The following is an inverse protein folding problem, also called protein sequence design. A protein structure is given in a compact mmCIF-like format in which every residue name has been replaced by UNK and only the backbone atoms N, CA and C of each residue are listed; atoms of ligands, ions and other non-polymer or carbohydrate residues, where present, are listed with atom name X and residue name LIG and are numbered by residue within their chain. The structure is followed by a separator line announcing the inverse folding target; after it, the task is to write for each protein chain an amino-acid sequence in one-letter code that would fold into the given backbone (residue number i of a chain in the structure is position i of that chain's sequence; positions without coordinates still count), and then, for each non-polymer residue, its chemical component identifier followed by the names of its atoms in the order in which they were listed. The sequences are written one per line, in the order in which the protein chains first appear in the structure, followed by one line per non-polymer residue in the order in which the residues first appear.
data_IF_304261300397
#
_entry.id   IF_304261300397
#
_cell.length_a   1.000
_cell.length_b   1.000
_cell.length_c   1.000
_cell.angle_alpha   90.00
_cell.angle_beta   90.00
_cell.angle_gamma   90.00
#
_symmetry.space_group_name_H-M   'P 1'
#
loop_
_entity.id
_entity.type
_entity.pdbx_description
1 polymer ?
#
# COMPACT_ATOMS: atom_id res chain seq x y z
N UNK A 1 -13.27 -14.67 3.77
CA UNK A 1 -13.11 -13.40 4.60
C UNK A 1 -11.51 -12.94 4.17
N UNK A 2 -11.62 -11.61 4.94
CA UNK A 2 -10.10 -10.91 4.23
C UNK A 2 -9.13 -11.42 5.39
N UNK A 3 -8.26 -11.37 4.24
CA UNK A 3 -6.88 -12.49 5.43
C UNK A 3 -6.04 -11.37 6.59
N UNK A 4 -6.58 -9.86 6.28
CA UNK A 4 -5.70 -8.78 7.22
C UNK A 4 -6.64 -7.60 7.19
N UNK A 5 -6.80 -7.07 8.21
CA UNK A 5 -8.54 -6.06 8.29
C UNK A 5 -7.55 -4.79 8.93
N UNK A 6 -8.08 -3.99 9.06
CA UNK A 6 -7.33 -2.50 10.08
C UNK A 6 -7.66 -3.23 11.46
N UNK A 7 -8.01 -3.88 12.40
CA UNK A 7 -7.86 -4.38 13.57
C UNK A 7 -6.45 -5.20 13.77
N UNK A 8 -6.58 -6.61 12.94
CA UNK A 8 -5.41 -6.79 12.84
C UNK A 8 -3.62 -6.24 12.56
N UNK A 9 -3.73 -5.24 11.65
CA UNK A 9 -3.00 -4.04 11.63
C UNK A 9 -2.34 -3.29 12.68
N UNK A 10 -3.77 -2.94 13.75
CA UNK A 10 -3.74 -2.49 14.69
C UNK A 10 -3.05 -3.19 15.92
N UNK A 11 -3.53 -4.56 16.10
CA UNK A 11 -3.01 -5.23 17.26
C UNK A 11 -1.45 -5.45 16.86
N UNK A 12 -1.06 -6.07 15.62
CA UNK A 12 0.26 -5.96 15.25
C UNK A 12 0.89 -4.80 15.54
N UNK A 13 0.65 -3.40 15.55
CA UNK A 13 1.30 -2.17 15.90
C UNK A 13 1.40 -2.01 16.96
N UNK A 14 0.45 -2.77 18.17
CA UNK A 14 0.32 -2.37 19.29
C UNK A 14 1.15 -3.51 19.98
N UNK A 15 1.70 -4.80 19.58
CA UNK A 15 2.36 -6.09 19.88
C UNK A 15 3.42 -4.92 19.58
N UNK A 16 4.27 -4.65 18.27
CA UNK A 16 5.47 -3.79 18.13
C UNK A 16 5.80 -2.97 19.15
N UNK A 17 4.76 -1.99 19.43
CA UNK A 17 5.14 -0.99 19.95
C UNK A 17 4.92 -1.06 21.47
N UNK A 18 4.74 -2.21 22.35
CA UNK A 18 4.84 -2.88 23.34
C UNK A 18 6.62 -3.64 23.80
N UNK A 19 6.49 -4.21 22.74
CA UNK A 19 7.92 -4.79 22.56
C UNK A 19 9.24 -3.25 22.88
N UNK A 20 8.79 -2.65 21.94
CA UNK A 20 9.68 -1.26 21.81
C UNK A 20 10.06 -0.10 22.86
N UNK A 21 8.69 0.19 23.26
CA UNK A 21 9.11 0.94 24.31
C UNK A 21 9.05 0.19 25.76
N UNK A 22 9.85 -1.00 26.01
CA UNK A 22 10.46 -1.70 26.94
C UNK A 22 11.43 -1.18 27.25
N UNK A 23 12.03 -1.10 28.98
CA UNK A 23 12.94 -0.69 29.42
C UNK A 23 14.41 -1.32 28.25
N UNK A 24 13.91 -3.01 27.65
CA UNK A 24 15.06 -3.16 27.05
C UNK A 24 13.85 -4.25 25.93
N UNK A 25 14.45 -4.17 24.51
CA UNK A 25 13.62 -4.79 23.35
C UNK A 25 13.96 -6.12 23.54
N UNK A 26 13.04 -6.77 23.86
CA UNK A 26 12.91 -8.57 23.74
C UNK A 26 12.87 -8.79 22.35
N UNK A 27 14.26 -9.15 21.36
CA UNK A 27 14.04 -9.61 20.28
C UNK A 27 13.59 -10.60 20.25
N UNK A 28 13.67 -11.79 20.85
CA UNK A 28 12.63 -13.22 20.47
C UNK A 28 11.26 -12.43 20.26
N UNK A 29 10.57 -11.78 21.48
CA UNK A 29 9.24 -11.69 21.37
C UNK A 29 9.11 -10.94 19.77
N UNK A 30 9.79 -9.76 19.74
CA UNK A 30 9.45 -9.25 18.25
C UNK A 30 10.08 -10.26 17.01
N UNK A 31 10.49 -11.39 16.93
CA UNK A 31 10.85 -11.70 16.25
C UNK A 31 9.33 -13.07 16.24
N UNK A 32 8.96 -13.66 17.45
CA UNK A 32 7.55 -14.18 17.08
C UNK A 32 6.59 -13.65 16.61
N UNK A 33 6.41 -12.80 16.93
CA UNK A 33 5.45 -11.49 16.62
C UNK A 33 5.41 -11.40 15.26
N UNK A 34 6.89 -11.17 14.06
CA UNK A 34 7.40 -11.09 12.94
C UNK A 34 6.72 -12.62 12.40
N UNK A 35 7.15 -13.73 12.72
CA UNK A 35 6.80 -14.90 12.33
C UNK A 35 5.56 -15.39 12.40
N UNK A 36 4.60 -14.96 13.51
CA UNK A 36 3.10 -15.02 13.80
C UNK A 36 3.21 -16.55 13.65
N UNK A 37 3.75 -17.61 14.61
CA UNK A 37 3.91 -18.44 15.29
C UNK A 37 4.12 -19.51 13.84
N UNK A 38 4.82 -19.04 13.17
CA UNK A 38 5.57 -20.15 11.39
C UNK A 38 6.38 -21.19 12.37
N UNK A 39 6.47 -22.26 12.00
CA UNK A 39 7.69 -23.47 13.27
C UNK A 39 9.26 -23.45 11.81
N UNK A 40 10.21 -22.63 12.67
CA UNK A 40 11.40 -22.94 11.84
C UNK A 40 12.09 -23.57 12.60
N UNK A 41 12.94 -23.75 11.82
CA UNK A 41 14.67 -24.35 12.34
C UNK A 41 14.79 -23.15 13.26
N UNK A 42 15.71 -24.09 15.09
CA UNK A 42 16.30 -22.81 15.49
C UNK A 42 17.37 -21.97 14.44
N UNK A 43 18.25 -22.56 13.28
CA UNK A 43 19.18 -21.88 12.78
C UNK A 43 18.46 -20.89 12.28
N UNK A 44 17.40 -21.00 11.32
CA UNK A 44 16.69 -19.85 10.76
C UNK A 44 15.68 -19.04 11.49
N UNK A 45 15.33 -19.43 12.74
CA UNK A 45 14.73 -18.26 13.58
C UNK A 45 15.90 -17.44 14.14
N UNK A 46 17.24 -18.03 14.55
CA UNK A 46 18.00 -16.78 14.65
C UNK A 46 18.45 -15.83 13.89
N UNK A 47 18.56 -16.50 12.36
CA UNK A 47 19.05 -15.78 11.08
C UNK A 47 18.03 -14.33 10.96
N UNK A 48 16.55 -14.77 11.45
CA UNK A 48 15.83 -13.92 11.24
C UNK A 48 15.82 -13.04 11.97
N UNK A 49 16.28 -13.45 13.58
CA UNK A 49 16.14 -12.44 14.72
C UNK A 49 17.13 -11.18 14.62
N UNK A 50 18.81 -12.00 13.87
CA UNK A 50 19.38 -11.28 13.54
C UNK A 50 19.28 -9.80 12.85
N UNK A 51 18.53 -10.37 11.70
CA UNK A 51 18.31 -9.49 10.42
C UNK A 51 17.09 -8.33 11.34
N UNK A 52 16.06 -8.94 11.56
CA UNK A 52 15.52 -7.84 12.36
C UNK A 52 16.53 -6.68 13.31
N UNK A 53 17.46 -7.43 14.20
CA UNK A 53 18.37 -6.47 14.82
C UNK A 53 19.07 -5.67 13.82
N UNK A 54 19.54 -5.77 12.59
CA UNK A 54 20.36 -5.33 12.05
C UNK A 54 19.26 -4.16 11.50
N UNK A 55 18.10 -4.45 10.83
CA UNK A 55 17.28 -3.49 9.92
C UNK A 55 16.68 -2.68 11.22
N UNK A 56 16.53 -3.19 12.42
CA UNK A 56 16.67 -2.10 13.49
C UNK A 56 17.43 -1.17 13.64
N UNK A 57 19.10 -1.28 13.68
CA UNK A 57 20.13 -0.41 14.19
C UNK A 57 19.94 0.45 12.66
N UNK A 58 19.79 0.28 11.34
CA UNK A 58 19.45 0.62 9.76
C UNK A 58 18.52 1.81 10.09
N UNK A 59 17.56 2.19 10.82
CA UNK A 59 16.29 2.64 10.97
C UNK A 59 16.51 3.79 12.21
N UNK A 60 17.51 3.57 13.21
CA UNK A 60 18.12 4.31 14.41
C UNK A 60 17.33 5.64 14.41
N UNK A 61 16.19 5.21 15.35
CA UNK A 61 15.02 6.10 16.00
C UNK A 61 14.42 6.90 14.99
N UNK A 62 14.58 6.93 13.61
CA UNK A 62 13.51 7.50 12.36
C UNK A 62 12.53 6.79 12.76
N UNK A 63 11.08 8.20 12.64
CA UNK A 63 9.58 8.04 12.53
C UNK A 63 9.36 7.98 11.21
N UNK A 64 8.34 6.88 11.15
CA UNK A 64 7.44 7.58 10.12
C UNK A 64 6.96 8.84 10.03
N UNK A 65 6.05 9.19 8.46
CA UNK A 65 5.45 10.43 8.23
C UNK A 65 4.48 10.55 9.58
N UNK A 66 3.84 9.52 10.06
CA UNK A 66 2.64 9.58 11.01
C UNK A 66 2.94 9.50 12.57
N UNK A 67 4.78 8.95 12.95
CA UNK A 67 4.73 9.71 14.21
C UNK A 67 5.79 8.11 14.50
N UNK A 68 5.09 7.01 14.04
CA UNK A 68 5.66 5.41 14.14
C UNK A 68 6.81 5.72 14.34
N UNK A 69 7.79 4.27 14.88
CA UNK A 69 9.26 4.26 14.47
C UNK A 69 9.38 3.29 13.04
N UNK A 70 10.06 3.93 12.30
CA UNK A 70 10.05 3.57 10.75
C UNK A 70 10.31 1.95 10.49
N UNK A 71 10.96 1.29 11.31
CA UNK A 71 10.94 0.08 12.04
C UNK A 71 9.87 -0.71 11.58
N UNK A 72 8.46 -0.35 12.16
CA UNK A 72 7.53 -0.79 12.22
C UNK A 72 6.97 -1.37 10.50
N UNK A 73 6.82 -0.30 9.98
CA UNK A 73 6.72 -0.79 8.47
C UNK A 73 7.56 -2.45 8.07
N UNK A 74 8.71 -2.07 7.96
CA UNK A 74 9.12 -3.78 7.03
C UNK A 74 9.07 -4.68 8.44
N UNK A 75 8.36 -4.30 9.76
CA UNK A 75 8.35 -6.02 10.73
C UNK A 75 6.56 -5.87 10.42
N UNK A 76 5.94 -4.78 10.42
CA UNK A 76 4.64 -5.34 9.92
C UNK A 76 4.23 -5.84 8.18
N UNK A 77 5.30 -5.04 7.46
CA UNK A 77 5.30 -6.17 6.00
C UNK A 77 5.50 -7.33 6.25
N UNK A 78 6.83 -7.97 7.22
CA UNK A 78 7.20 -9.15 7.79
C UNK A 78 6.30 -10.19 8.77
N UNK A 79 5.42 -9.56 8.99
CA UNK A 79 4.57 -10.14 9.46
C UNK A 79 3.19 -10.45 9.12
N UNK A 80 2.80 -10.04 7.72
CA UNK A 80 1.60 -9.75 6.85
C UNK A 80 2.59 -10.98 6.23
N UNK A 81 3.49 -10.88 5.57
CA UNK A 81 4.23 -12.07 4.75
C UNK A 81 3.98 -13.33 5.12
N UNK A 82 5.00 -13.50 6.71
CA UNK A 82 4.98 -14.53 7.42
C UNK A 82 3.30 -14.85 7.64
N UNK A 83 2.22 -14.43 7.35
CA UNK A 83 1.18 -15.18 7.76
C UNK A 83 0.23 -15.80 6.46
N UNK A 84 0.81 -15.10 5.55
CA UNK A 84 0.26 -15.74 3.76
C UNK A 84 0.66 -16.35 3.28
N UNK A 85 1.91 -16.71 3.18
CA UNK A 85 3.12 -17.07 2.45
C UNK A 85 3.52 -18.57 3.10
N UNK A 86 3.44 -19.73 2.52
CA UNK A 86 3.96 -20.97 3.13
C UNK A 86 5.16 -21.04 3.34
N UNK A 87 5.75 -21.54 3.83
CA UNK A 87 6.95 -21.17 4.46
C UNK A 87 7.85 -22.26 4.48
N UNK A 88 8.06 -22.68 3.55
CA UNK A 88 9.73 -23.50 3.05
C UNK A 88 10.87 -22.49 3.05
N UNK A 89 11.03 -21.27 3.03
CA UNK A 89 11.69 -20.40 2.69
C UNK A 89 11.78 -19.25 3.44
N UNK A 90 12.86 -19.23 4.75
CA UNK A 90 13.30 -18.02 5.30
C UNK A 90 13.80 -16.89 4.66
N UNK A 91 13.83 -16.99 3.53
CA UNK A 91 14.58 -15.80 2.30
C UNK A 91 13.20 -15.05 2.36
N UNK A 92 12.21 -15.18 2.38
CA UNK A 92 11.14 -14.43 1.88
C UNK A 92 10.39 -13.43 2.99
N UNK A 93 10.71 -13.60 4.74
CA UNK A 93 11.14 -12.96 5.45
C UNK A 93 11.95 -12.39 5.73
N UNK A 94 13.12 -12.48 4.84
CA UNK A 94 14.25 -11.28 5.30
C UNK A 94 14.22 -10.59 4.09
N UNK A 95 13.60 -11.08 2.65
CA UNK A 95 13.44 -10.25 1.43
C UNK A 95 12.24 -9.02 2.01
N UNK A 96 10.91 -9.54 2.91
CA UNK A 96 10.37 -8.58 3.15
C UNK A 96 10.58 -7.17 4.59
N UNK A 97 11.52 -7.79 5.16
CA UNK A 97 12.39 -6.98 6.43
C UNK A 97 13.34 -6.18 5.59
N UNK A 98 14.10 -6.10 4.84
CA UNK A 98 14.64 -5.80 3.91
C UNK A 98 14.49 -4.75 3.08
N UNK A 99 12.78 -4.94 2.34
CA UNK A 99 13.20 -4.62 1.21
C UNK A 99 12.93 -2.88 0.95
N UNK A 100 12.59 -1.93 1.91
CA UNK A 100 12.82 -0.77 2.01
C UNK A 100 13.81 0.01 2.72
N UNK A 101 14.66 -1.13 3.08
CA UNK A 101 16.16 -0.43 3.54
C UNK A 101 16.89 0.26 2.25
N UNK A 102 16.17 -0.20 0.59
CA UNK A 102 17.26 0.30 0.03
C UNK A 102 16.83 1.41 -0.83
N UNK A 103 15.43 1.80 -0.35
CA UNK A 103 15.38 3.37 -0.89
C UNK A 103 15.17 4.36 0.43
N UNK A 104 14.92 3.77 1.45
CA UNK A 104 14.95 4.60 2.85
C UNK A 104 16.35 5.28 2.93
N UNK A 105 17.06 4.33 2.92
CA UNK A 105 18.76 4.19 3.84
C UNK A 105 19.93 4.31 2.42
N UNK A 106 19.37 5.08 1.66
CA UNK A 106 20.48 4.82 0.52
C UNK A 106 21.97 6.05 0.91
N UNK A 107 22.72 5.58 1.38
CA UNK A 107 24.33 6.46 1.33
C UNK A 107 24.25 7.17 -0.13
N UNK A 108 24.67 8.31 0.60
CA UNK A 108 24.93 9.59 -0.65
C UNK A 108 26.51 9.26 -1.74
N UNK A 109 26.16 9.10 -2.80
CA UNK A 109 27.21 8.76 -4.06
C UNK A 109 27.65 6.84 -3.71
N UNK A 110 27.05 5.62 -3.25
CA UNK A 110 26.88 4.77 -3.71
C UNK A 110 26.30 3.97 -5.07
N UNK A 111 26.86 3.44 -5.16
CA UNK A 111 26.31 2.01 -6.45
C UNK A 111 25.13 1.30 -5.59
N UNK A 112 23.35 2.01 -5.56
CA UNK A 112 22.80 1.56 -4.66
C UNK A 112 22.00 -0.09 -5.64
N UNK A 113 22.20 -0.25 -7.27
CA UNK A 113 22.28 -0.99 -7.68
C UNK A 113 22.40 -2.35 -7.74
N UNK A 114 23.99 -2.44 -7.14
CA UNK A 114 24.92 -3.40 -6.61
C UNK A 114 24.93 -3.88 -5.11
N UNK A 115 24.08 -3.39 -4.87
CA UNK A 115 24.15 -3.87 -3.09
C UNK A 115 25.68 -4.04 -2.09
N UNK A 116 26.24 -3.39 -2.41
CA UNK A 116 27.94 -3.42 -2.33
C UNK A 116 27.65 -2.70 -1.33
N UNK A 117 26.69 -1.71 -0.87
CA UNK A 117 27.28 -0.58 0.49
C UNK A 117 26.40 -1.38 1.57
N UNK A 118 25.25 -2.39 1.42
CA UNK A 118 24.84 -2.69 2.69
C UNK A 118 26.15 -3.90 3.07
N UNK A 119 26.92 -4.62 1.74
CA UNK A 119 27.71 -5.24 2.37
C UNK A 119 29.20 -5.09 3.23
N UNK A 120 29.24 -3.87 3.55
CA UNK A 120 30.34 -3.45 4.21
C UNK A 120 29.60 -2.86 5.88
N UNK A 121 28.52 -3.35 6.56
CA UNK A 121 27.62 -3.71 7.67
C UNK A 121 28.30 -5.13 7.99
N UNK A 122 29.21 -4.92 9.21
CA UNK A 122 29.61 -6.32 9.57
C UNK A 122 28.59 -6.84 10.11
N UNK A 123 27.64 -6.84 10.87
CA UNK A 123 26.20 -7.49 11.73
C UNK A 123 25.21 -7.95 9.85
N UNK A 124 25.26 -7.01 8.97
CA UNK A 124 25.00 -7.26 7.75
C UNK A 124 25.59 -8.76 6.92
N UNK A 125 26.94 -8.48 7.00
CA UNK A 125 28.18 -9.78 6.86
C UNK A 125 27.61 -11.44 7.71
N UNK A 126 27.37 -10.61 8.87
CA UNK A 126 26.77 -12.17 9.33
C UNK A 126 26.11 -13.01 8.79
N UNK A 127 24.64 -11.95 8.49
CA UNK A 127 23.49 -12.51 8.30
C UNK A 127 24.17 -13.27 7.18
N UNK A 128 24.64 -12.73 5.45
CA UNK A 128 25.41 -13.48 4.51
C UNK A 128 25.77 -14.51 5.03
N UNK A 129 27.00 -14.70 6.19
CA UNK A 129 27.63 -16.08 6.60
C UNK A 129 26.67 -17.02 6.46
N UNK A 130 25.51 -16.89 7.07
CA UNK A 130 24.66 -18.01 7.54
C UNK A 130 23.84 -18.73 6.38
N UNK A 131 24.16 -18.07 4.59
CA UNK A 131 23.24 -18.09 3.82
C UNK A 131 24.41 -19.05 2.69
N UNK A 132 23.86 -19.81 1.72
CA UNK A 132 24.92 -20.30 0.79
C UNK A 132 24.72 -19.08 -0.43
N UNK A 133 25.65 -19.92 -1.15
CA UNK A 133 25.80 -18.57 -2.53
C UNK A 133 24.39 -18.85 -3.13
N UNK A 134 23.77 -19.79 -3.23
CA UNK A 134 22.77 -19.46 -3.98
C UNK A 134 21.19 -18.54 -2.94
N UNK A 135 21.18 -19.17 -1.75
CA UNK A 135 20.59 -18.33 -1.17
C UNK A 135 21.46 -16.69 -0.88
N UNK A 136 21.95 -15.95 -1.08
CA UNK A 136 22.70 -14.94 -0.93
C UNK A 136 22.23 -14.44 -2.65
N UNK A 137 22.30 -15.38 -3.52
CA UNK A 137 21.79 -14.30 -5.25
C UNK A 137 20.05 -14.42 -4.92
N UNK A 138 20.14 -15.61 -4.63
CA UNK A 138 18.50 -15.25 -4.24
C UNK A 138 17.64 -14.42 -3.39
N UNK A 139 18.24 -13.96 -2.63
CA UNK A 139 17.95 -12.81 -1.77
C UNK A 139 18.63 -11.32 -2.22
N UNK A 140 19.44 -10.79 -2.69
CA UNK A 140 19.98 -9.96 -3.81
C UNK A 140 18.98 -9.48 -4.86
N UNK A 141 18.71 -10.81 -5.66
CA UNK A 141 17.59 -10.48 -6.99
C UNK A 141 16.38 -9.81 -6.65
N UNK A 142 15.77 -10.68 -5.29
CA UNK A 142 14.20 -10.26 -5.01
C UNK A 142 14.21 -8.27 -4.51
N UNK A 143 15.37 -8.39 -3.97
CA UNK A 143 15.63 -7.10 -3.15
C UNK A 143 16.04 -6.15 -4.55
N UNK A 144 16.66 -6.42 -5.71
CA UNK A 144 16.92 -5.89 -6.85
C UNK A 144 15.25 -5.87 -7.57
N UNK A 145 14.55 -6.59 -7.77
CA UNK A 145 13.09 -6.32 -8.32
C UNK A 145 11.80 -5.36 -7.31
N UNK A 146 12.29 -5.74 -6.24
CA UNK A 146 11.20 -4.59 -5.18
C UNK A 146 11.71 -3.19 -5.12
N UNK A 147 13.46 -3.07 -5.45
CA UNK A 147 14.00 -1.75 -5.17
C UNK A 147 13.62 -0.71 -6.41
N UNK A 148 13.13 0.35 -6.38
CA UNK A 148 12.80 1.58 -7.31
C UNK A 148 13.90 2.13 -7.75
N UNK A 149 14.30 2.43 -8.87
CA UNK A 149 15.37 3.03 -9.53
C UNK A 149 15.12 4.64 -9.74
N UNK A 150 16.10 4.99 -9.74
CA UNK A 150 16.11 7.04 -9.91
C UNK A 150 15.13 7.33 -11.05
N UNK A 151 15.63 6.74 -11.79
CA UNK A 151 15.49 6.89 -13.55
C UNK A 151 13.78 6.34 -13.49
N UNK A 152 13.14 5.30 -12.71
CA UNK A 152 12.25 4.97 -13.48
C UNK A 152 10.94 5.76 -12.49
N UNK A 153 9.41 5.89 -13.28
CA UNK A 153 8.22 6.53 -13.05
C UNK A 153 7.68 4.82 -12.21
N UNK A 154 6.64 5.45 -11.42
CA UNK A 154 5.83 4.16 -10.81
C UNK A 154 5.39 3.22 -11.15
N UNK A 155 5.13 3.53 -12.38
CA UNK A 155 4.03 2.21 -13.67
C UNK A 155 5.27 1.77 -13.96
N UNK A 156 7.10 2.08 -14.41
CA UNK A 156 7.85 1.37 -14.94
C UNK A 156 8.40 0.62 -13.70
N UNK A 157 8.73 1.07 -12.75
CA UNK A 157 9.06 0.08 -11.46
C UNK A 157 8.04 -1.16 -11.63
N UNK A 158 6.54 -0.94 -11.43
CA UNK A 158 5.75 -1.75 -11.27
C UNK A 158 5.91 -2.87 -12.54
N UNK A 159 5.64 -2.31 -13.34
CA UNK A 159 6.08 -3.52 -14.87
C UNK A 159 7.66 -3.73 -15.10
N UNK A 160 8.54 -3.75 -14.76
CA UNK A 160 9.62 -4.07 -14.31
C UNK A 160 9.49 -5.49 -13.14
N UNK A 161 9.21 -4.78 -12.54
CA UNK A 161 8.76 -5.76 -10.87
C UNK A 161 7.97 -7.31 -11.75
N UNK A 162 6.51 -6.93 -12.33
CA UNK A 162 5.99 -8.22 -12.98
C UNK A 162 6.99 -8.93 -14.40
N UNK A 163 7.67 -7.86 -15.11
CA UNK A 163 8.41 -8.60 -15.95
C UNK A 163 9.92 -9.53 -15.74
N UNK A 164 10.38 -8.97 -14.62
CA UNK A 164 11.49 -9.15 -14.28
C UNK A 164 10.58 -10.77 -13.27
N UNK A 165 9.67 -10.80 -13.13
CA UNK A 165 9.28 -12.35 -12.41
C UNK A 165 8.24 -12.97 -13.44
N UNK A 166 7.97 -12.88 -14.60
CA UNK A 166 7.92 -13.87 -15.77
C UNK A 166 9.17 -14.41 -16.02
N UNK A 167 10.21 -14.23 -15.45
CA UNK A 167 11.41 -15.08 -16.18
C UNK A 167 11.17 -16.66 -15.97
N UNK A 168 11.46 -17.15 -17.08
CA UNK A 168 11.06 -18.72 -17.21
C UNK A 168 11.97 -19.60 -16.38
N UNK A 169 12.91 -18.84 -15.47
CA UNK A 169 13.68 -19.72 -15.07
C UNK A 169 13.50 -19.59 -13.47
N UNK A 170 12.24 -19.15 -13.20
CA UNK A 170 12.00 -18.77 -11.60
C UNK A 170 10.66 -18.87 -11.19
N UNK A 171 9.82 -19.85 -12.00
CA UNK A 171 8.38 -19.71 -11.83
C UNK A 171 8.11 -19.88 -9.87
N UNK A 172 8.96 -20.84 -8.90
CA UNK A 172 8.85 -20.71 -7.63
C UNK A 172 8.93 -19.61 -6.80
N UNK A 173 9.35 -18.19 -7.17
CA UNK A 173 9.81 -17.42 -6.66
C UNK A 173 9.15 -16.04 -6.83
N UNK A 174 8.61 -16.33 -7.79
CA UNK A 174 7.97 -14.99 -8.68
C UNK A 174 6.36 -14.74 -7.75
N UNK A 175 5.84 -15.14 -7.72
CA UNK A 175 4.56 -14.53 -6.94
C UNK A 175 4.86 -14.60 -5.44
N UNK A 176 5.58 -14.66 -4.89
CA UNK A 176 6.13 -14.54 -3.63
C UNK A 176 6.84 -12.93 -3.62
N UNK A 177 7.41 -12.23 -4.72
CA UNK A 177 7.97 -10.95 -4.38
C UNK A 177 6.99 -10.60 -5.12
N UNK A 178 5.94 -10.51 -5.77
CA UNK A 178 4.50 -9.82 -6.19
C UNK A 178 3.64 -9.65 -4.69
N UNK A 179 3.55 -11.17 -3.88
CA UNK A 179 2.86 -10.75 -2.18
C UNK A 179 3.63 -9.89 -1.74
N UNK A 180 4.94 -9.46 -1.31
CA UNK A 180 5.36 -8.89 -0.52
C UNK A 180 5.23 -7.36 -0.55
N UNK A 181 5.24 -7.02 -2.52
CA UNK A 181 4.94 -6.21 -2.92
C UNK A 181 3.53 -5.28 -2.48
N UNK A 182 2.77 -6.37 -2.42
CA UNK A 182 1.23 -6.02 -2.11
C UNK A 182 0.91 -5.94 -0.85
N UNK A 183 2.31 -6.81 0.12
CA UNK A 183 1.46 -6.65 1.39
C UNK A 183 2.60 -4.98 1.87
N UNK A 184 3.19 -4.83 1.52
CA UNK A 184 3.84 -3.27 1.23
C UNK A 184 2.79 -2.03 1.04
N UNK A 185 2.03 -2.56 -0.08
CA UNK A 185 1.32 -1.39 -0.05
C UNK A 185 -0.56 -2.08 0.45
N UNK A 186 -0.49 -3.22 0.79
CA UNK A 186 -2.14 -2.78 2.17
C UNK A 186 -0.92 -2.35 3.19
N UNK A 187 0.26 -2.54 3.73
CA UNK A 187 0.50 -1.58 4.90
C UNK A 187 0.15 -0.41 5.14
N UNK A 188 1.25 0.59 4.33
CA UNK A 188 0.86 1.61 3.54
C UNK A 188 -0.51 2.15 3.21
N UNK A 189 -1.71 1.04 3.25
CA UNK A 189 -2.95 1.62 3.34
C UNK A 189 -3.12 1.89 4.60
N UNK A 190 -3.14 0.89 5.77
CA UNK A 190 -3.77 1.09 6.67
C UNK A 190 -2.82 2.18 7.50
N UNK A 191 -1.70 2.59 6.67
CA UNK A 191 -0.63 3.76 7.76
C UNK A 191 -1.25 5.00 7.35
N UNK A 192 -2.41 4.91 6.28
CA UNK A 192 -2.84 6.30 5.65
C UNK A 192 -3.59 7.42 6.96
N UNK A 193 -4.09 6.72 7.71
CA UNK A 193 -4.80 7.21 8.70
C UNK A 193 -5.36 6.52 10.29
N UNK A 194 -4.43 6.26 10.91
CA UNK A 194 -5.32 5.78 12.22
C UNK A 194 -6.08 6.89 13.11
N UNK A 195 -6.91 7.18 12.68
CA UNK A 195 -8.01 8.23 13.77
C UNK A 195 -8.13 7.38 14.76
N UNK A 196 -8.07 8.37 16.24
CA UNK A 196 -8.65 7.91 17.24
C UNK A 196 -10.13 7.12 17.64
N UNK A 197 -10.80 7.58 16.36
CA UNK A 197 -12.27 6.92 16.04
C UNK A 197 -12.04 6.76 14.38
N UNK A 198 -12.37 5.30 14.24
CA UNK A 198 -12.93 5.28 12.39
C UNK A 198 -14.45 5.79 12.07
N UNK A 199 -14.20 6.73 11.30
CA UNK A 199 -16.05 7.39 11.05
C UNK A 199 -16.80 5.95 10.28
N UNK A 200 -16.45 4.98 9.67
CA UNK A 200 -16.92 3.55 9.59
C UNK A 200 -17.21 2.65 10.70
N UNK A 201 -17.19 3.17 11.98
CA UNK A 201 -17.48 2.58 13.08
C UNK A 201 -18.87 2.55 13.26
N UNK A 202 -19.33 3.81 13.39
CA UNK A 202 -20.98 4.55 13.25
C UNK A 202 -21.62 4.93 12.15
N UNK A 203 -21.23 4.79 11.06
CA UNK A 203 -21.61 5.39 9.70
C UNK A 203 -21.43 4.65 8.52
N UNK A 204 -21.98 3.83 7.70
CA UNK A 204 -22.08 3.07 6.51
C UNK A 204 -22.43 4.49 5.25
N UNK A 205 -21.31 4.18 4.51
CA UNK A 205 -21.63 5.38 3.44
C UNK A 205 -22.53 5.54 2.10
N UNK A 206 -22.73 4.11 2.16
CA UNK A 206 -23.88 3.59 1.13
C UNK A 206 -25.14 4.13 2.10
N UNK A 207 -25.55 4.23 3.23
CA UNK A 207 -26.57 4.48 3.84
C UNK A 207 -26.50 6.45 3.63
N UNK A 208 -25.78 6.67 4.15
CA UNK A 208 -25.51 8.34 3.49
C UNK A 208 -25.79 9.00 2.65
N UNK A 209 -25.12 7.91 1.79
CA UNK A 209 -25.61 7.98 0.51
C UNK A 209 -27.06 8.20 -0.27
N UNK A 210 -27.59 7.03 0.19
CA UNK A 210 -29.37 7.05 -0.02
C UNK A 210 -30.17 7.93 1.00
N UNK A 211 -29.54 8.46 1.98
CA UNK A 211 -30.33 9.47 3.01
C UNK A 211 -30.15 10.85 1.92
N UNK A 212 -28.69 11.56 1.96
CA UNK A 212 -29.21 12.66 0.82
C UNK A 212 -29.48 12.43 -0.27
N UNK A 213 -29.82 11.56 -1.04
CA UNK A 213 -30.43 11.57 -2.33
C UNK A 213 -31.93 11.46 -2.53
N UNK A 214 -32.64 11.07 -1.00
CA UNK A 214 -33.94 10.88 -0.86
C UNK A 214 -34.29 12.11 0.35
N UNK A 215 -33.46 12.60 0.94
CA UNK A 215 -33.87 13.99 1.56
C UNK A 215 -33.89 13.56 3.14
N UNK A 216 -33.49 12.49 3.38
CA UNK A 216 -33.72 12.05 4.91
C UNK A 216 -32.64 12.70 5.80
N UNK A 217 -32.92 12.99 6.45
CA UNK A 217 -31.40 13.26 8.04
C UNK A 217 -30.31 12.40 7.94
N UNK A 218 -29.04 13.27 7.91
CA UNK A 218 -28.07 12.87 8.24
C UNK A 218 -27.92 12.12 8.92
N UNK A 219 -26.68 11.07 9.15
CA UNK A 219 -26.57 10.64 10.58
C UNK A 219 -25.61 12.22 11.68
N UNK A 220 -25.81 11.93 12.73
CA UNK A 220 -25.35 13.15 13.84
C UNK A 220 -23.56 13.03 13.28
N UNK A 221 -23.28 14.37 12.80
CA UNK A 221 -21.67 14.19 12.55
C UNK A 221 -20.87 13.89 14.13
N UNK A 222 -20.52 12.85 14.19
CA UNK A 222 -18.90 12.49 14.87
C UNK A 222 -18.30 13.68 15.14
N UNK A 223 -19.05 14.05 16.06
CA UNK A 223 -17.76 15.13 16.81
C UNK A 223 -16.24 14.68 17.27
N UNK A 224 -15.39 14.39 16.16
CA UNK A 224 -14.44 13.69 16.65
C UNK A 224 -13.35 14.96 16.50
N UNK A 225 -12.04 15.09 17.83
CA UNK A 225 -11.17 15.78 17.25
C UNK A 225 -10.51 15.25 16.09
N UNK A 226 -10.51 15.81 14.58
CA UNK A 226 -9.78 15.31 13.76
C UNK A 226 -8.41 15.17 13.96
N UNK A 227 -8.00 13.87 13.85
CA UNK A 227 -6.71 14.12 14.48
C UNK A 227 -5.34 14.62 13.67
N UNK A 228 -4.42 15.33 13.86
CA UNK A 228 -3.47 15.95 12.94
C UNK A 228 -2.80 14.79 12.26
N UNK A 229 -3.42 13.96 11.19
CA UNK A 229 -3.00 12.97 10.60
C UNK A 229 -1.98 14.10 9.37
N UNK A 230 -1.09 13.39 9.29
CA UNK A 230 0.30 13.94 8.34
C UNK A 230 -0.66 13.49 7.01
N UNK A 231 -1.03 12.90 6.40
CA UNK A 231 -1.86 13.21 5.36
C UNK A 231 -3.08 13.29 5.42
N UNK A 232 -3.13 14.71 4.21
CA UNK A 232 -4.36 15.25 4.47
C UNK A 232 -5.37 14.30 3.53
N UNK A 233 -6.29 14.26 2.90
CA UNK A 233 -7.28 13.57 2.08
C UNK A 233 -6.91 13.44 0.52
N UNK A 234 -6.21 14.55 0.26
CA UNK A 234 -5.49 14.61 -1.67
C UNK A 234 -4.32 13.77 -1.47
N UNK A 235 -3.15 13.80 -0.63
CA UNK A 235 -2.47 12.75 -0.31
C UNK A 235 -2.99 11.15 0.08
N UNK A 236 -4.15 10.95 0.56
CA UNK A 236 -4.55 9.57 0.68
C UNK A 236 -4.95 8.94 -0.86
N UNK A 237 -5.78 10.05 -1.38
CA UNK A 237 -6.05 9.53 -2.53
C UNK A 237 -5.14 9.18 -3.72
N UNK A 238 -3.96 10.41 -3.43
CA UNK A 238 -2.89 9.83 -4.40
C UNK A 238 -2.23 8.55 -4.29
N UNK A 239 -2.36 7.98 -2.83
CA UNK A 239 -1.88 6.77 -2.41
C UNK A 239 -2.72 5.51 -2.67
N UNK A 240 -4.16 5.90 -2.58
CA UNK A 240 -5.43 4.85 -3.82
C UNK A 240 -5.08 4.54 -5.12
N UNK A 241 -4.61 6.36 -5.76
CA UNK A 241 -4.47 5.88 -7.14
C UNK A 241 -3.21 4.77 -7.65
N UNK A 242 -2.18 5.01 -6.47
CA UNK A 242 -1.22 4.13 -6.75
C UNK A 242 -1.73 2.77 -6.97
N UNK A 243 -2.30 2.26 -5.83
CA UNK A 243 -2.84 0.83 -5.78
C UNK A 243 -3.80 0.98 -6.94
N UNK A 244 -5.21 1.37 -7.31
CA UNK A 244 -5.46 1.33 -9.05
C UNK A 244 -4.89 1.10 -9.97
N UNK A 245 -3.32 1.54 -10.07
CA UNK A 245 -2.53 1.60 -10.63
C UNK A 245 -1.77 0.17 -10.75
N UNK A 246 -1.52 -0.52 -9.84
CA UNK A 246 -0.70 -1.60 -9.26
C UNK A 246 -2.20 -2.71 -9.14
N UNK A 247 -3.28 -2.50 -9.07
CA UNK A 247 -4.17 -3.93 -9.29
C UNK A 247 -4.62 -3.63 -10.84
N UNK A 248 -4.84 -2.99 -11.43
CA UNK A 248 -4.47 -3.11 -12.94
C UNK A 248 -4.08 -3.37 -13.39
N UNK A 249 -1.94 -3.35 -13.05
CA UNK A 249 -1.45 -4.52 -14.29
C UNK A 249 -1.54 -5.42 -13.07
N UNK A 250 -1.41 -6.06 -12.09
CA UNK A 250 -1.45 -7.53 -11.83
C UNK A 250 -2.22 -7.88 -12.34
N UNK A 251 -3.54 -7.13 -12.53
CA UNK A 251 -4.87 -7.93 -13.49
C UNK A 251 -4.67 -8.46 -14.65
N UNK A 252 -3.65 -7.73 -15.69
CA UNK A 252 -3.26 -7.98 -16.49
C UNK A 252 -2.51 -9.47 -16.82
N UNK A 253 -2.03 -9.95 -15.62
CA UNK A 253 -1.13 -11.02 -15.47
C UNK A 253 -1.96 -12.03 -14.50
N UNK A 254 -2.87 -12.63 -15.53
CA UNK A 254 -3.41 -13.60 -14.44
C UNK A 254 -2.87 -15.00 -14.32
N UNK A 255 -1.62 -15.36 -14.54
CA UNK A 255 -1.06 -16.14 -13.86
C UNK A 255 -0.71 -15.99 -12.29
N UNK A 256 -0.51 -14.81 -12.11
CA UNK A 256 -0.01 -14.52 -10.58
C UNK A 256 -1.41 -15.11 -9.89
N UNK A 257 -2.74 -15.37 -10.70
CA UNK A 257 -3.88 -15.50 -9.40
C UNK A 257 -3.70 -17.13 -9.70
N UNK A 258 -3.49 -17.67 -10.15
CA UNK A 258 -3.11 -19.32 -9.85
C UNK A 258 -2.21 -19.04 -7.94
N UNK A 259 -1.59 -18.27 -7.79
CA UNK A 259 -1.19 -18.43 -6.45
C UNK A 259 -1.88 -17.65 -5.38
N UNK A 260 -2.61 -18.79 -4.52
CA UNK A 260 -3.69 -18.66 -3.41
C UNK A 260 -3.06 -17.46 -2.47
N UNK A 261 -1.77 -16.98 -2.20
CA UNK A 261 -1.19 -16.42 -1.21
C UNK A 261 -1.33 -14.50 -1.72
N UNK A 262 -1.18 -14.46 -3.38
CA UNK A 262 -1.40 -13.13 -4.18
C UNK A 262 -3.03 -12.95 -4.07
N UNK A 263 -3.85 -13.79 -4.22
CA UNK A 263 -5.34 -13.89 -4.30
C UNK A 263 -5.87 -13.30 -2.58
N UNK A 264 -5.41 -14.15 -1.63
CA UNK A 264 -5.97 -13.37 -0.48
C UNK A 264 -5.13 -11.81 -0.27
N UNK A 265 -3.45 -11.37 -0.52
CA UNK A 265 -2.87 -10.58 0.11
C UNK A 265 -4.13 -9.18 -0.82
N UNK A 266 -3.58 -9.43 -2.74
CA UNK A 266 -4.48 -8.57 -3.84
C UNK A 266 -6.13 -8.43 -2.98
N UNK A 267 -7.06 -9.28 -2.45
CA UNK A 267 -8.75 -8.99 -1.69
C UNK A 267 -8.51 -8.12 -0.81
N UNK A 268 -7.54 -8.26 -0.22
CA UNK A 268 -6.73 -7.22 1.32
C UNK A 268 -7.06 -6.05 0.87
N UNK A 269 -5.87 -5.71 0.14
CA UNK A 269 -5.68 -4.27 -0.68
C UNK A 269 -6.74 -3.82 -1.15
N UNK A 270 -7.61 -4.57 -2.48
CA UNK A 270 -8.76 -4.02 -2.70
C UNK A 270 -9.48 -3.51 -1.61
N UNK A 271 -10.09 -4.89 -0.39
CA UNK A 271 -10.95 -3.91 0.55
C UNK A 271 -10.37 -3.05 1.41
N UNK A 272 -9.23 -3.16 2.04
CA UNK A 272 -8.42 -1.96 2.53
C UNK A 272 -8.62 -0.41 1.37
N UNK A 273 -8.58 -0.32 0.36
CA UNK A 273 -8.84 0.50 -0.25
C UNK A 273 -10.13 0.82 -0.68
N UNK A 274 -11.20 0.35 -0.41
CA UNK A 274 -12.39 0.90 -0.37
C UNK A 274 -12.76 1.09 0.89
N UNK A 275 -12.55 0.30 1.36
CA UNK A 275 -12.37 0.98 3.27
C UNK A 275 -11.94 2.71 3.73
N UNK A 276 -10.54 2.79 2.88
CA UNK A 276 -10.12 3.99 2.83
C UNK A 276 -10.88 5.00 1.82
N UNK A 277 -11.18 4.58 0.93
CA UNK A 277 -12.23 5.63 -0.12
C UNK A 277 -13.32 6.32 0.81
N UNK A 278 -13.97 5.15 1.33
CA UNK A 278 -15.46 5.51 2.11
C UNK A 278 -15.18 6.22 3.13
N UNK A 279 -14.12 6.43 3.96
CA UNK A 279 -13.60 6.95 5.40
C UNK A 279 -13.05 8.67 4.66
N UNK A 280 -12.73 8.53 3.49
CA UNK A 280 -12.43 9.79 3.18
C UNK A 280 -13.76 10.75 2.34
N UNK A 281 -14.92 9.55 1.73
CA UNK A 281 -15.93 10.76 1.50
C UNK A 281 -16.92 10.48 2.87
N UNK A 282 -16.88 9.66 3.93
CA UNK A 282 -17.68 10.03 5.26
C UNK A 282 -16.93 11.43 5.75
N UNK A 283 -15.41 11.55 5.86
CA UNK A 283 -14.65 12.60 6.43
C UNK A 283 -15.15 13.88 5.70
N UNK A 284 -15.43 14.33 4.81
CA UNK A 284 -15.74 15.51 3.82
C UNK A 284 -17.35 15.26 3.71
N UNK A 285 -18.20 14.75 4.36
CA UNK A 285 -19.36 14.58 4.27
C UNK A 285 -19.92 15.24 6.13
N UNK A 286 -18.58 14.91 6.97
CA UNK A 286 -18.70 15.48 8.19
C UNK A 286 -18.07 17.05 8.25
N UNK A 287 -17.56 17.15 7.11
CA UNK A 287 -16.93 18.47 7.29
C UNK A 287 -17.59 19.83 7.46
N UNK A 288 -17.63 21.30 7.53
CA UNK A 288 -18.19 21.83 7.91
C UNK A 288 -18.68 22.72 6.50
N UNK A 289 -17.76 22.23 5.68
CA UNK A 289 -17.83 23.02 4.11
C UNK A 289 -19.27 22.59 3.44
N UNK A 290 -19.77 23.31 2.57
CA UNK A 290 -21.49 23.30 2.23
C UNK A 290 -20.89 23.13 0.69
N UNK A 291 -20.91 22.23 -0.37
CA UNK A 291 -21.14 22.27 -1.52
C UNK A 291 -22.49 21.35 -1.40
N UNK A 292 -22.71 21.67 -3.18
CA UNK A 292 -24.33 20.39 -3.41
C UNK A 292 -24.13 18.57 -3.33
N UNK A 293 -23.62 18.40 -2.30
CA UNK A 293 -23.46 17.19 -2.13
C UNK A 293 -24.44 15.93 -3.22
N UNK A 294 -25.88 16.18 -2.94
CA UNK A 294 -26.51 15.35 -3.90
C UNK A 294 -26.30 15.86 -5.35
N UNK A 295 -25.91 16.62 -6.40
CA UNK A 295 -25.54 16.97 -7.46
C UNK A 295 -24.13 16.53 -7.83
N UNK A 296 -23.09 16.11 -7.03
CA UNK A 296 -21.92 15.20 -6.36
C UNK A 296 -21.99 13.92 -6.74
N UNK A 297 -22.89 13.06 -5.75
CA UNK A 297 -23.34 11.65 -6.00
C UNK A 297 -24.45 11.39 -7.16
N UNK A 298 -24.74 12.46 -7.76
CA UNK A 298 -25.76 12.18 -8.87
C UNK A 298 -24.77 12.00 -10.48
N UNK A 299 -23.80 12.46 -10.31
CA UNK A 299 -22.51 13.35 -11.07
C UNK A 299 -22.08 11.86 -11.26
N UNK A 300 -21.31 11.63 -10.17
CA UNK A 300 -20.47 10.44 -10.51
C UNK A 300 -21.36 9.04 -10.28
N UNK A 301 -22.32 8.84 -10.07
CA UNK A 301 -23.68 7.69 -10.80
C UNK A 301 -23.74 7.75 -12.07
N UNK A 302 -24.17 9.31 -12.15
CA UNK A 302 -24.20 9.24 -14.01
C UNK A 302 -22.52 8.75 -14.98
N UNK A 303 -21.60 9.16 -14.18
CA UNK A 303 -20.52 8.69 -14.85
C UNK A 303 -20.13 7.54 -14.61
N UNK A 304 -20.71 6.57 -13.76
CA UNK A 304 -20.36 5.09 -13.74
C UNK A 304 -20.82 4.21 -14.71
N UNK A 305 -22.47 5.10 -14.45
CA UNK A 305 -23.06 4.25 -15.33
C UNK A 305 -22.80 4.39 -17.23
N UNK A 306 -22.14 5.67 -17.31
CA UNK A 306 -21.32 6.04 -18.58
C UNK A 306 -20.29 4.80 -18.93
N UNK A 307 -19.84 3.95 -18.22
CA UNK A 307 -19.05 3.29 -18.01
C UNK A 307 -17.57 3.54 -18.31
N UNK A 308 -17.35 4.96 -17.86
CA UNK A 308 -16.04 5.81 -18.00
C UNK A 308 -14.92 5.43 -16.70
N UNK A 309 -15.40 4.78 -15.52
CA UNK A 309 -14.70 4.27 -14.43
C UNK A 309 -13.55 3.06 -15.13
N UNK A 310 -14.19 2.40 -16.22
CA UNK A 310 -13.66 1.25 -16.53
C UNK A 310 -12.48 1.61 -17.62
N UNK A 311 -11.95 3.02 -17.78
CA UNK A 311 -10.84 3.50 -18.13
C UNK A 311 -10.31 4.85 -18.42
N UNK A 312 -9.13 5.06 -18.42
CA UNK A 312 -8.80 6.39 -18.22
C UNK A 312 -9.42 7.53 -19.29
N UNK A 313 -9.70 8.38 -18.77
CA UNK A 313 -10.52 9.52 -19.90
C UNK A 313 -9.75 10.55 -19.93
N UNK A 314 -9.20 11.95 -21.36
CA UNK A 314 -8.95 12.67 -21.48
C UNK A 314 -9.92 13.71 -20.66
N UNK A 315 -9.61 15.16 -20.23
CA UNK A 315 -10.00 15.82 -19.71
C UNK A 315 -10.85 16.38 -20.82
N UNK A 316 -12.35 16.54 -19.98
CA UNK A 316 -13.02 17.31 -20.96
C UNK A 316 -14.07 18.35 -19.96
N UNK A 317 -14.68 19.33 -20.95
CA UNK A 317 -15.73 20.18 -19.99
C UNK A 317 -16.73 19.41 -19.52
N UNK A 318 -16.73 18.69 -20.06
CA UNK A 318 -18.21 17.19 -19.35
C UNK A 318 -18.93 17.16 -18.16
N UNK A 319 -17.47 16.38 -17.59
CA UNK A 319 -17.53 16.14 -16.36
C UNK A 319 -16.30 16.58 -15.90
N UNK A 320 -16.34 17.03 -14.54
CA UNK A 320 -15.07 17.37 -13.04
C UNK A 320 -14.26 16.03 -13.04
N UNK A 321 -14.40 14.91 -13.32
CA UNK A 321 -13.99 13.49 -13.35
C UNK A 321 -13.28 13.22 -14.33
N UNK A 322 -13.72 13.93 -15.65
CA UNK A 322 -12.72 13.65 -16.66
C UNK A 322 -11.41 13.66 -16.83
N UNK A 323 -10.18 13.03 -16.83
CA UNK A 323 -8.60 12.86 -16.79
C UNK A 323 -8.31 13.13 -15.63
N UNK A 324 -8.85 12.70 -14.83
CA UNK A 324 -8.81 12.68 -13.12
C UNK A 324 -7.34 12.35 -13.11
N UNK A 325 -6.68 11.24 -13.62
CA UNK A 325 -5.68 10.32 -13.22
C UNK A 325 -4.28 11.14 -13.94
N UNK A 326 -4.73 11.58 -15.20
CA UNK A 326 -3.44 12.59 -15.93
C UNK A 326 -3.92 13.46 -15.13
N UNK A 327 -4.66 14.33 -14.95
CA UNK A 327 -4.75 15.71 -14.02
C UNK A 327 -4.32 15.82 -12.82
N UNK A 328 -4.42 14.35 -11.92
CA UNK A 328 -4.33 15.24 -10.42
C UNK A 328 -3.32 13.98 -9.89
N UNK A 329 -2.74 13.05 -10.73
CA UNK A 329 -2.30 11.79 -10.14
C UNK A 329 -0.93 12.05 -11.06
N UNK A 330 -0.31 11.64 -11.75
CA UNK A 330 0.54 11.72 -12.96
C UNK A 330 1.21 12.98 -12.92
N UNK A 331 2.57 12.86 -11.80
CA UNK A 331 3.36 13.75 -12.07
C UNK A 331 4.95 13.13 -12.04
N UNK A 332 6.05 13.71 -13.00
CA UNK A 332 7.45 13.23 -13.27
C UNK A 332 7.95 14.32 -12.12
N UNK A 333 7.15 15.53 -11.70
CA UNK A 333 7.89 16.11 -11.00
C UNK A 333 7.33 15.87 -9.49
N UNK A 334 8.14 16.16 -8.45
CA UNK A 334 7.87 16.11 -7.21
C UNK A 334 7.20 16.84 -6.65
N UNK A 335 7.62 18.43 -7.01
CA UNK A 335 7.40 19.63 -6.34
C UNK A 335 5.73 19.87 -7.01
N UNK A 336 6.17 20.08 -7.80
CA UNK A 336 4.90 19.70 -8.89
C UNK A 336 3.24 18.79 -8.61
N UNK A 337 3.37 18.00 -8.12
CA UNK A 337 2.69 16.93 -7.63
C UNK A 337 2.62 17.68 -6.23
N UNK A 338 2.96 18.02 -5.18
CA UNK A 338 2.93 18.31 -4.06
C UNK A 338 2.21 19.51 -4.20
N UNK A 339 2.08 20.13 -5.57
CA UNK A 339 1.09 21.68 -5.20
C UNK A 339 -0.21 21.36 -5.67
N UNK A 340 0.01 20.42 -6.71
CA UNK A 340 -1.45 20.20 -7.37
C UNK A 340 -2.01 18.88 -6.62
N UNK A 341 -1.42 18.17 -5.23
CA UNK A 341 -2.35 17.89 -3.95
C UNK A 341 -3.00 18.73 -3.05
N UNK A 342 -1.95 19.71 -3.14
CA UNK A 342 -2.73 21.21 -2.06
C UNK A 342 -4.14 21.90 -2.47
N UNK A 343 -4.00 22.05 -4.27
CA UNK A 343 -4.96 22.54 -5.34
C UNK A 343 -6.08 21.93 -4.63
N UNK A 344 -5.71 20.55 -5.12
CA UNK A 344 -6.96 19.06 -5.15
C UNK A 344 -7.16 19.12 -3.49
N UNK A 345 -6.72 19.37 -2.30
CA UNK A 345 -7.15 19.57 -1.13
C UNK A 345 -8.09 20.36 -0.65
N UNK A 346 -8.33 21.55 -1.58
CA UNK A 346 -8.73 23.08 -0.95
C UNK A 346 -10.14 22.75 -1.83
N UNK A 347 -10.35 21.59 -3.02
CA UNK A 347 -11.52 21.38 -3.87
C UNK A 347 -12.27 20.47 -2.53
N UNK A 348 -13.24 20.60 -1.69
CA UNK A 348 -13.74 19.79 -1.30
C UNK A 348 -14.83 18.75 -1.95
N UNK A 349 -14.83 19.63 -2.99
CA UNK A 349 -16.12 18.78 -3.89
C UNK A 349 -15.40 17.63 -4.35
N UNK A 350 -14.12 18.32 -5.30
CA UNK A 350 -13.95 17.57 -6.15
C UNK A 350 -12.89 16.15 -5.39
N UNK A 351 -12.70 16.48 -3.93
CA UNK A 351 -12.07 15.45 -3.40
C UNK A 351 -13.38 14.07 -2.59
N UNK A 352 -14.83 14.89 -3.04
CA UNK A 352 -15.55 14.11 -2.61
C UNK A 352 -16.03 13.23 -4.00
N UNK A 353 -16.22 13.64 -5.00
CA UNK A 353 -15.94 13.07 -5.84
C UNK A 353 -15.41 11.87 -6.16
N UNK A 354 -14.22 12.27 -6.53
CA UNK A 354 -12.41 11.59 -6.48
C UNK A 354 -12.90 10.10 -5.27
N UNK A 355 -13.34 10.25 -4.00
CA UNK A 355 -13.59 9.02 -3.45
C UNK A 355 -14.48 8.69 -3.35
N UNK A 356 -15.62 8.99 -3.95
CA UNK A 356 -16.86 8.21 -4.40
C UNK A 356 -16.42 7.33 -5.58
N UNK A 357 -15.47 7.91 -6.51
CA UNK A 357 -15.16 7.33 -7.68
C UNK A 357 -13.84 5.80 -7.39
N UNK A 358 -13.44 6.56 -6.40
CA UNK A 358 -12.17 5.27 -5.90
C UNK A 358 -13.28 4.21 -5.53
N UNK A 359 -13.61 4.61 -4.44
CA UNK A 359 -14.82 3.40 -4.24
C UNK A 359 -15.56 2.56 -5.10
N UNK A 360 -16.00 2.84 -6.20
CA UNK A 360 -16.77 2.17 -7.33
C UNK A 360 -15.59 1.50 -8.19
N UNK A 361 -14.70 1.94 -8.44
CA UNK A 361 -13.38 0.96 -9.08
C UNK A 361 -12.78 0.02 -7.97
N UNK A 362 -12.43 0.42 -6.62
CA UNK A 362 -12.40 -0.74 -5.91
C UNK A 362 -13.53 -2.04 -5.75
N UNK A 363 -15.23 -1.59 -5.91
CA UNK A 363 -15.54 -2.47 -5.44
C UNK A 363 -16.02 -3.30 -7.49
N UNK A 364 -15.47 -2.76 -8.33
CA UNK A 364 -15.56 -3.40 -9.06
C UNK A 364 -14.22 -4.57 -9.48
N UNK A 365 -13.28 -3.96 -8.70
CA UNK A 365 -11.81 -5.36 -8.64
C UNK A 365 -12.63 -6.13 -7.59
N UNK A 366 -13.50 -6.02 -6.62
CA UNK A 366 -13.90 -6.59 -6.04
C UNK A 366 -14.70 -7.79 -6.53
N UNK A 367 -15.81 -7.26 -7.37
CA UNK A 367 -17.03 -8.03 -7.93
C UNK A 367 -16.71 -8.49 -9.38
N UNK A 368 -15.34 -7.44 -9.98
CA UNK A 368 -15.29 -8.22 -11.45
C UNK A 368 -14.27 -9.42 -11.55
N UNK A 369 -13.94 -10.17 -12.04
CA UNK A 369 -12.58 -10.69 -11.92
C UNK A 369 -11.84 -10.62 -12.92
N UNK A 370 -12.23 -9.86 -13.91
CA UNK A 370 -10.88 -9.28 -15.03
C UNK A 370 -11.11 -7.60 -14.98
N UNK A 371 -10.99 -7.20 -14.30
CA UNK A 371 -12.08 -5.89 -14.47
C UNK A 371 -10.42 -5.41 -13.99
N UNK A 372 -9.64 -4.44 -14.92
CA UNK A 372 -8.55 -3.73 -14.74
C UNK A 372 -8.86 -2.34 -15.42
N UNK A 373 -8.59 -0.70 -14.72
CA UNK A 373 -8.41 -0.16 -15.38
C UNK A 373 -8.02 0.55 -16.83
N UNK A 374 -8.54 0.44 -18.31
CA UNK A 374 -8.65 0.17 -19.22
C UNK A 374 -7.34 1.95 -19.60
N UNK A 375 -6.03 1.58 -20.16
CA UNK A 375 -5.59 2.79 -20.71
C UNK A 375 -4.51 2.43 -19.26
N UNK A 376 -4.24 2.03 -18.20
CA UNK A 376 -3.02 1.54 -17.22
C UNK A 376 -2.64 0.51 -18.00
N UNK A 377 -1.72 0.92 -18.58
CA UNK A 377 -0.81 -0.02 -19.62
C UNK A 377 0.93 -0.31 -18.83
N UNK A 378 1.49 -1.52 -19.28
CA UNK A 378 3.18 -1.32 -18.95
C UNK A 378 4.13 -0.11 -19.18
N UNK A 379 3.57 0.30 -20.28
CA UNK A 379 4.10 1.48 -21.18
C UNK A 379 3.92 3.15 -20.66
N UNK A 380 2.93 2.44 -19.81
CA UNK A 380 2.07 4.26 -18.90
C UNK A 380 0.74 4.66 -18.43
N UNK A 381 0.19 5.40 -18.48
CA UNK A 381 -1.21 5.84 -18.03
C UNK A 381 -1.25 6.34 -19.99
N UNK A 382 -2.59 5.86 -20.31
CA UNK A 382 -2.75 6.51 -21.43
C UNK A 382 -4.07 6.89 -21.63
N UNK A 383 -5.07 7.60 -22.27
CA UNK A 383 -6.88 7.57 -23.20
C UNK A 383 -6.57 6.25 -23.34
N UNK A 384 -8.00 5.68 -22.80
CA UNK A 384 -8.48 4.45 -23.83
C UNK A 384 -9.64 5.22 -24.83
#
# INVERSE_FOLDING_TARGET
MPYSNLKDFIRISEKFSYQYYAKEVDWRNVTEIVLNNQELSVSDRNLVKQNIIFVSGMYDAKERKLGPLAIFHPLRVASLVSKIIPFEKKHNVLVALLHDIFEDIKPKNEDVENFEWVTKYPDFQKILDYLTKDEKWYLFERLKWLTKRERENYIQYISRLLESSESKFDKDGTPQVLAIKLADRLDNTFDLGINLKDPLDSTNLFEEIIKILYGFSQSKKVRGLTPKTSFNNAECLYQLSKNIILLSLVRQHEEYFESDYVVKIFDSLVKASLKESERIALRILNSPINFDKKACIIETIEYSISGKFDSITLKSDFSSLDGLFLSKFEFENKDERKEELKNLNRDKELIFKCALSFAVIFLKFQSEKNFFVRGITESGINPD
#
